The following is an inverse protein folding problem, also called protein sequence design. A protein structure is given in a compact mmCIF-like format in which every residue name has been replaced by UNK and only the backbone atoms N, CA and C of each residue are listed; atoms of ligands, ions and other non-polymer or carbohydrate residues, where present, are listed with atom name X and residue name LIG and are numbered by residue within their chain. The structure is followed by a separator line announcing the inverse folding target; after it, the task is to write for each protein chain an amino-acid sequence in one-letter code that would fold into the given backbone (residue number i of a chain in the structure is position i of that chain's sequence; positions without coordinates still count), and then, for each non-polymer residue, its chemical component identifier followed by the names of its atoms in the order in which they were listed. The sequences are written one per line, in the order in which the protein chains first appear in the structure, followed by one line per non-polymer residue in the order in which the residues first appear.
data_IF_122725605422
#
_entry.id   IF_122725605422
#
_cell.length_a   1.000
_cell.length_b   1.000
_cell.length_c   1.000
_cell.angle_alpha   90.00
_cell.angle_beta   90.00
_cell.angle_gamma   90.00
#
_symmetry.space_group_name_H-M   'P 1'
#
loop_
_entity.id
_entity.type
_entity.pdbx_description
1 polymer ?
#
# COMPACT_ATOMS: atom_id res chain seq x y z
N UNK A 1 8.19 -7.01 28.68
CA UNK A 1 8.15 -5.84 28.58
C UNK A 1 8.72 -5.59 27.27
N UNK A 2 7.82 -6.06 25.95
CA UNK A 2 8.51 -5.62 24.66
C UNK A 2 7.95 -3.83 24.10
N UNK A 3 8.39 -2.91 24.10
CA UNK A 3 7.84 -2.00 23.70
C UNK A 3 7.41 -1.87 22.37
N UNK A 4 6.00 -1.33 22.23
CA UNK A 4 4.94 -1.29 21.29
C UNK A 4 5.73 -0.86 19.90
N UNK A 5 6.41 -1.70 19.00
CA UNK A 5 7.19 -1.06 17.54
C UNK A 5 5.85 -0.14 16.96
N UNK A 6 5.91 1.37 17.12
CA UNK A 6 5.18 1.98 16.36
C UNK A 6 5.68 2.20 15.17
N UNK A 7 4.92 1.78 14.51
CA UNK A 7 5.42 1.81 12.63
C UNK A 7 5.18 3.33 12.04
N UNK A 8 5.75 4.39 12.23
CA UNK A 8 6.17 5.27 12.10
C UNK A 8 5.75 5.54 10.45
N UNK A 9 5.10 6.30 9.10
CA UNK A 9 5.86 6.52 8.01
C UNK A 9 6.94 6.77 7.88
N UNK A 10 7.94 6.17 6.42
CA UNK A 10 8.65 6.44 6.12
C UNK A 10 9.12 7.52 5.06
N UNK A 11 9.82 8.47 4.75
CA UNK A 11 10.12 9.45 3.65
C UNK A 11 11.59 8.90 3.27
N UNK A 12 11.97 8.18 2.09
CA UNK A 12 12.81 7.99 1.72
C UNK A 12 13.98 8.87 0.86
N UNK A 13 14.90 9.01 0.47
CA UNK A 13 15.69 9.73 -0.37
C UNK A 13 16.05 8.73 -1.70
N UNK A 14 14.89 9.14 -2.96
CA UNK A 14 15.46 7.99 -3.81
C UNK A 14 16.57 8.62 -4.82
N UNK A 15 16.37 10.37 -5.07
CA UNK A 15 17.28 10.92 -5.85
C UNK A 15 18.05 12.17 -5.31
N UNK A 16 19.18 12.63 -6.17
CA UNK A 16 19.66 14.06 -5.04
C UNK A 16 20.78 14.06 -4.04
N UNK A 17 21.21 14.94 -3.41
CA UNK A 17 22.46 14.53 -2.22
C UNK A 17 22.05 13.46 -1.06
N UNK A 18 20.85 13.30 -1.00
CA UNK A 18 20.71 12.48 0.35
C UNK A 18 20.13 11.04 -0.10
N UNK A 19 20.71 10.58 -1.06
CA UNK A 19 19.90 9.78 -2.32
C UNK A 19 20.70 8.22 -0.90
N UNK A 20 19.77 7.24 -0.49
CA UNK A 20 19.60 6.15 0.37
C UNK A 20 19.23 6.60 1.61
N UNK A 21 19.46 7.39 1.80
CA UNK A 21 18.66 7.73 3.74
C UNK A 21 17.23 8.37 3.67
N UNK A 22 16.94 7.89 5.29
CA UNK A 22 15.71 7.25 5.53
C UNK A 22 15.16 8.44 6.78
N UNK A 23 13.85 8.77 6.95
CA UNK A 23 13.52 9.67 7.88
C UNK A 23 12.03 8.66 8.50
N UNK A 24 12.18 8.52 10.11
CA UNK A 24 10.32 8.54 10.13
C UNK A 24 9.77 9.71 10.47
N UNK A 25 8.71 9.54 10.29
CA UNK A 25 7.41 10.50 9.96
C UNK A 25 6.89 10.52 12.16
N UNK A 26 7.52 10.19 12.33
CA UNK A 26 6.63 10.60 13.87
C UNK A 26 6.53 11.31 14.81
N UNK A 27 6.87 12.74 13.98
CA UNK A 27 7.00 14.26 14.59
C UNK A 27 6.57 15.14 13.05
N UNK A 28 6.28 16.06 13.48
CA UNK A 28 7.12 17.46 12.28
C UNK A 28 8.34 17.55 12.12
N UNK A 29 8.60 17.62 10.45
CA UNK A 29 10.04 17.71 10.16
C UNK A 29 10.07 18.66 9.16
N UNK A 30 10.85 19.35 9.08
CA UNK A 30 11.14 20.39 8.09
C UNK A 30 12.56 20.36 7.02
N UNK A 31 11.83 19.96 5.65
CA UNK A 31 13.25 20.25 4.64
C UNK A 31 13.77 21.39 4.29
N UNK A 32 15.07 21.26 4.45
CA UNK A 32 15.57 22.70 3.63
C UNK A 32 17.30 23.15 3.89
N UNK A 33 17.46 23.97 3.34
CA UNK A 33 18.90 24.16 3.25
C UNK A 33 19.43 24.67 4.71
N UNK A 34 18.66 24.75 5.50
CA UNK A 34 19.56 25.79 6.61
C UNK A 34 19.63 24.33 7.71
N UNK A 35 20.97 24.17 8.34
CA UNK A 35 21.41 23.81 9.43
C UNK A 35 20.38 23.47 10.44
N UNK A 36 19.74 24.01 10.81
CA UNK A 36 18.02 23.65 11.73
C UNK A 36 17.16 22.84 11.52
N UNK A 37 16.98 22.74 9.95
CA UNK A 37 15.86 22.28 9.95
C UNK A 37 16.22 20.56 9.63
N UNK A 38 15.58 19.73 10.24
CA UNK A 38 15.12 18.11 10.57
C UNK A 38 15.71 17.62 8.88
N UNK A 39 16.21 17.96 8.40
CA UNK A 39 16.45 17.43 7.03
C UNK A 39 17.18 18.30 6.00
N UNK A 40 18.49 18.12 6.01
CA UNK A 40 19.25 19.08 5.78
C UNK A 40 19.68 18.88 4.61
N UNK A 41 19.32 19.66 3.22
CA UNK A 41 19.70 19.22 1.66
C UNK A 41 20.39 20.22 1.29
N UNK A 42 21.88 20.06 1.37
CA UNK A 42 23.03 20.87 1.24
C UNK A 42 23.28 21.19 -0.20
N UNK A 43 21.90 21.91 -0.51
CA UNK A 43 21.95 22.16 -2.50
C UNK A 43 21.57 23.76 -2.43
N UNK A 44 22.31 24.83 -3.30
CA UNK A 44 21.66 25.89 -3.50
C UNK A 44 20.28 26.19 -4.24
N UNK A 45 20.09 25.22 -4.89
CA UNK A 45 18.40 24.95 -5.25
C UNK A 45 16.89 24.82 -4.62
N UNK A 46 17.60 24.50 -3.27
CA UNK A 46 16.61 24.24 -2.23
C UNK A 46 16.84 26.15 -1.23
N UNK A 47 15.65 26.14 -0.56
CA UNK A 47 14.88 27.32 -0.04
C UNK A 47 15.58 27.19 1.53
N UNK A 48 15.69 27.94 2.56
CA UNK A 48 16.64 27.18 3.57
C UNK A 48 15.40 26.53 4.50
N UNK A 49 14.39 27.60 4.20
CA UNK A 49 13.20 26.16 5.33
C UNK A 49 12.32 26.39 3.68
N UNK A 50 12.06 24.90 2.98
CA UNK A 50 11.41 24.45 1.56
C UNK A 50 10.44 23.93 1.61
N UNK A 51 10.12 22.64 2.93
CA UNK A 51 8.91 22.38 2.65
C UNK A 51 8.45 22.07 4.19
N UNK A 52 7.14 21.24 4.56
CA UNK A 52 7.40 20.93 5.93
C UNK A 52 6.65 19.73 5.41
N UNK A 53 6.71 18.61 6.83
CA UNK A 53 5.88 17.49 6.68
C UNK A 53 5.28 17.14 8.04
N UNK A 54 3.81 17.30 7.92
CA UNK A 54 3.25 17.08 9.66
C UNK A 54 2.55 16.11 9.47
N UNK A 55 2.77 14.88 10.54
CA UNK A 55 2.02 13.76 10.70
C UNK A 55 0.70 14.13 11.46
N UNK A 56 -0.45 13.88 10.72
CA UNK A 56 -1.56 13.89 11.58
C UNK A 56 -2.26 12.66 11.64
N UNK A 57 -3.31 12.44 12.52
CA UNK A 57 -4.59 11.63 12.54
C UNK A 57 -5.22 11.53 11.03
N UNK A 58 -5.15 11.99 10.06
CA UNK A 58 -5.42 11.98 8.82
C UNK A 58 -4.72 11.33 8.02
N UNK A 59 -3.43 11.66 8.24
CA UNK A 59 -2.18 10.91 6.93
C UNK A 59 -1.04 11.94 7.36
N UNK A 60 0.05 11.89 6.66
CA UNK A 60 0.92 12.93 6.53
C UNK A 60 0.53 13.82 5.59
N UNK A 61 0.80 15.18 6.03
CA UNK A 61 0.62 16.64 4.87
C UNK A 61 1.56 17.04 4.98
N UNK A 62 2.06 17.23 3.43
CA UNK A 62 3.09 17.87 2.86
C UNK A 62 2.49 19.72 2.47
N UNK A 63 3.76 20.22 2.57
CA UNK A 63 3.14 21.81 2.70
C UNK A 63 4.45 22.10 2.08
N UNK A 64 4.33 23.04 1.04
CA UNK A 64 5.25 24.07 0.83
C UNK A 64 5.63 25.50 1.41
N UNK A 65 6.70 26.08 1.78
CA UNK A 65 6.84 26.94 2.54
C UNK A 65 7.50 28.19 1.76
N UNK A 66 6.74 28.58 1.29
CA UNK A 66 7.12 29.38 -0.04
C UNK A 66 8.19 29.46 -0.68
N UNK A 67 8.64 28.30 -0.93
CA UNK A 67 10.07 28.06 -1.79
C UNK A 67 10.34 28.91 -3.04
N UNK A 68 11.50 28.92 -3.25
CA UNK A 68 12.09 29.77 -4.59
C UNK A 68 11.57 28.79 -5.63
N UNK A 69 11.61 27.00 -5.78
CA UNK A 69 11.82 26.58 -7.01
C UNK A 69 10.87 25.73 -6.54
N UNK A 70 9.45 25.70 -5.88
CA UNK A 70 8.90 24.92 -5.87
C UNK A 70 9.07 22.83 -5.21
N UNK A 71 7.67 22.93 -4.46
CA UNK A 71 7.97 21.60 -4.34
C UNK A 71 6.76 21.04 -4.90
N UNK A 72 7.16 19.74 -5.23
CA UNK A 72 6.25 19.08 -6.31
C UNK A 72 5.81 17.55 -5.70
N UNK A 73 4.61 17.09 -5.92
CA UNK A 73 3.94 16.06 -5.56
C UNK A 73 3.24 15.00 -6.70
N UNK A 74 4.25 14.03 -6.60
CA UNK A 74 3.86 13.35 -8.19
C UNK A 74 4.36 13.62 -9.89
N UNK A 75 5.22 15.18 -9.66
CA UNK A 75 5.63 15.60 -10.83
C UNK A 75 4.29 16.63 -11.12
N UNK A 76 3.73 17.11 -10.50
CA UNK A 76 2.86 18.12 -10.24
C UNK A 76 3.53 18.91 -9.05
N UNK A 77 3.80 20.52 -9.46
CA UNK A 77 3.99 21.87 -8.59
C UNK A 77 2.10 21.65 -7.31
N UNK A 78 3.25 21.75 -6.32
CA UNK A 78 1.99 21.77 -5.28
C UNK A 78 2.18 22.94 -4.72
N UNK A 79 0.78 23.88 -5.02
CA UNK A 79 0.05 24.88 -4.29
C UNK A 79 -0.48 24.99 -3.50
N UNK A 80 -1.20 23.79 -2.86
CA UNK A 80 -1.82 23.91 -1.38
C UNK A 80 -1.08 22.53 -0.64
N UNK A 81 -1.46 22.70 0.51
CA UNK A 81 -1.72 21.37 1.25
C UNK A 81 -1.92 20.08 0.58
N UNK A 82 -1.18 19.05 0.92
CA UNK A 82 -1.99 17.65 0.59
C UNK A 82 -1.89 16.26 1.47
N UNK A 83 -2.88 15.83 1.51
CA UNK A 83 -2.08 14.33 2.69
C UNK A 83 -1.59 13.21 1.64
N UNK A 84 0.08 13.10 2.11
CA UNK A 84 0.63 11.83 0.90
C UNK A 84 -0.41 10.50 1.26
N UNK A 85 -0.10 9.71 0.55
CA UNK A 85 -0.45 8.46 0.34
C UNK A 85 1.00 7.39 -0.07
N UNK A 86 0.75 6.29 0.23
CA UNK A 86 1.64 5.12 0.05
C UNK A 86 2.51 5.33 -1.53
N UNK A 87 3.51 5.58 -1.41
CA UNK A 87 4.30 5.53 -2.95
C UNK A 87 4.29 7.25 -3.44
N UNK A 88 3.63 7.75 -2.51
CA UNK A 88 3.76 9.30 -3.26
C UNK A 88 5.20 9.66 -3.48
N UNK A 89 5.28 10.38 -4.47
CA UNK A 89 6.60 10.91 -5.14
C UNK A 89 6.80 12.36 -4.35
N UNK A 90 7.58 13.00 -3.83
CA UNK A 90 8.35 14.21 -3.53
C UNK A 90 9.58 15.01 -4.53
N UNK A 91 9.31 15.69 -4.64
CA UNK A 91 10.34 16.31 -5.26
C UNK A 91 10.46 18.12 -4.84
N UNK A 92 11.56 17.90 -3.90
CA UNK A 92 12.20 19.71 -3.30
C UNK A 92 12.79 20.30 -4.42
N UNK A 93 12.54 21.22 -5.21
CA UNK A 93 13.19 21.58 -6.56
C UNK A 93 13.67 20.62 -7.24
N UNK A 94 14.56 20.85 -8.45
CA UNK A 94 15.18 19.65 -9.18
C UNK A 94 16.27 18.98 -8.08
N UNK A 95 16.25 19.19 -7.14
CA UNK A 95 17.47 19.14 -6.64
C UNK A 95 17.68 17.24 -5.94
N UNK A 96 16.58 17.22 -5.30
CA UNK A 96 16.08 16.18 -4.35
C UNK A 96 14.50 15.48 -4.09
N UNK A 97 14.95 14.47 -4.57
CA UNK A 97 13.36 13.31 -4.82
C UNK A 97 13.27 12.59 -3.50
N UNK A 98 12.06 12.57 -3.05
CA UNK A 98 12.24 11.15 -2.00
C UNK A 98 10.76 10.55 -2.61
N UNK A 99 10.53 9.33 -2.14
CA UNK A 99 9.35 8.60 -2.12
C UNK A 99 8.68 8.61 -0.32
N UNK A 100 7.49 8.83 -0.27
CA UNK A 100 6.69 8.68 0.87
C UNK A 100 6.28 7.07 1.22
N UNK A 101 6.61 6.26 2.05
CA UNK A 101 5.92 4.81 2.21
C UNK A 101 5.17 5.14 3.55
N UNK A 102 4.00 4.34 3.64
CA UNK A 102 3.95 3.99 4.83
C UNK A 102 4.23 2.52 5.29
N UNK A 103 4.77 2.39 6.79
CA UNK A 103 5.36 1.20 7.52
C UNK A 103 4.44 0.53 7.42
N UNK A 104 4.45 -1.01 7.18
CA UNK A 104 2.97 -1.34 7.35
C UNK A 104 2.56 -1.85 9.29
N UNK A 105 2.41 -0.50 9.67
CA UNK A 105 1.49 -1.18 10.92
C UNK A 105 0.54 0.37 11.13
N UNK A 106 -0.90 -0.08 11.19
CA UNK A 106 -2.01 1.67 11.54
C UNK A 106 -1.82 2.69 10.18
N UNK A 107 -2.74 2.10 9.44
CA UNK A 107 -3.33 3.14 9.21
C UNK A 107 -3.83 4.13 10.05
N UNK A 108 -3.95 5.39 10.09
CA UNK A 108 -4.89 6.17 10.38
C UNK A 108 -6.45 6.33 9.79
N UNK A 109 -7.20 6.02 10.79
CA UNK A 109 -8.31 5.77 10.48
C UNK A 109 -8.92 6.59 9.69
N UNK A 110 -8.97 7.06 8.47
CA UNK A 110 -9.82 7.92 7.55
C UNK A 110 -11.25 6.99 7.70
N UNK A 111 -12.26 7.93 8.09
CA UNK A 111 -13.77 7.65 7.84
C UNK A 111 -14.04 7.87 6.07
N UNK A 112 -14.23 6.86 5.47
CA UNK A 112 -14.77 7.26 4.01
C UNK A 112 -14.38 5.88 3.20
N UNK A 113 -14.68 4.57 3.61
CA UNK A 113 -14.74 3.35 2.63
C UNK A 113 -12.66 2.65 2.05
N UNK A 114 -12.91 2.26 3.03
CA UNK A 114 -12.39 0.86 2.78
C UNK A 114 -12.84 0.05 3.68
N UNK A 115 -13.33 -1.29 2.43
CA UNK A 115 -13.81 -2.71 3.75
C UNK A 115 -13.03 -2.80 4.35
N UNK A 116 -13.20 -2.43 6.19
CA UNK A 116 -12.50 -3.00 6.89
C UNK A 116 -12.59 -4.45 7.13
N UNK A 117 -12.48 -5.10 6.23
CA UNK A 117 -12.84 -6.82 6.48
C UNK A 117 -11.46 -7.81 7.23
N UNK A 118 -11.93 -8.53 7.57
CA UNK A 118 -10.53 -9.20 8.18
C UNK A 118 -9.49 -9.72 7.15
N UNK A 119 -9.65 -10.04 6.57
CA UNK A 119 -8.92 -10.10 5.33
C UNK A 119 -8.35 -8.74 4.17
N UNK A 120 -7.24 -8.53 4.00
CA UNK A 120 -6.47 -7.67 3.43
C UNK A 120 -5.77 -7.36 2.86
N UNK A 121 -5.50 -6.93 1.74
CA UNK A 121 -4.47 -7.26 0.66
C UNK A 121 -3.82 -5.99 -0.28
N UNK A 122 -2.75 -6.00 -0.33
CA UNK A 122 -1.84 -4.58 -0.99
C UNK A 122 -1.28 -5.09 -2.14
N UNK A 123 -1.83 -4.69 -3.39
CA UNK A 123 -1.51 -4.89 -4.74
C UNK A 123 0.13 -4.64 -5.25
N UNK A 124 0.26 -3.41 -3.81
CA UNK A 124 1.75 -3.16 -4.88
C UNK A 124 3.30 -3.81 -4.31
N UNK A 125 2.97 -4.29 -2.91
CA UNK A 125 3.60 -5.39 -2.29
C UNK A 125 3.43 -6.80 -2.17
N UNK A 126 2.13 -6.90 -3.22
CA UNK A 126 1.51 -8.26 -3.26
C UNK A 126 1.76 -8.67 -1.94
N UNK A 127 0.97 -8.37 -0.63
CA UNK A 127 1.38 -8.72 0.82
C UNK A 127 -0.40 -9.27 0.95
N UNK A 128 -0.81 -9.92 1.93
CA UNK A 128 -1.85 -10.03 2.28
C UNK A 128 -2.52 -10.42 3.87
N UNK A 129 -2.90 -9.80 3.80
CA UNK A 129 -3.14 -9.81 5.86
C UNK A 129 -4.72 -10.45 6.35
N UNK A 130 -4.45 -11.30 6.94
CA UNK A 130 -5.82 -12.51 7.82
C UNK A 130 -6.17 -11.84 9.37
N UNK A 131 -6.79 -11.14 10.04
CA UNK A 131 -7.05 -10.83 11.61
C UNK A 131 -6.00 -10.08 11.63
N UNK A 132 -5.52 -9.10 11.06
CA UNK A 132 -4.09 -8.50 10.69
C UNK A 132 -2.73 -9.14 10.87
N UNK A 133 -2.63 -10.38 10.79
CA UNK A 133 -1.28 -10.80 10.87
C UNK A 133 -1.26 -11.19 9.35
N UNK A 134 -0.13 -11.08 9.03
CA UNK A 134 0.23 -11.41 7.64
C UNK A 134 0.96 -12.70 6.90
N UNK A 135 0.24 -13.09 5.74
CA UNK A 135 -0.11 -14.47 5.35
C UNK A 135 1.78 -14.53 4.61
N UNK A 136 2.64 -15.73 5.15
CA UNK A 136 3.86 -15.57 4.97
C UNK A 136 3.77 -17.34 4.82
N UNK A 137 4.81 -17.61 4.35
CA UNK A 137 5.40 -17.12 3.00
C UNK A 137 4.57 -16.65 1.61
N UNK A 138 4.93 -15.41 0.89
CA UNK A 138 4.22 -14.70 0.09
C UNK A 138 3.54 -15.71 -0.36
N UNK A 139 2.06 -15.37 -1.30
CA UNK A 139 1.15 -15.99 -2.21
C UNK A 139 1.90 -16.25 -3.51
N UNK A 140 1.65 -17.10 -4.72
CA UNK A 140 2.66 -17.23 -5.37
C UNK A 140 1.25 -15.96 -6.71
N UNK A 141 2.13 -15.87 -7.69
CA UNK A 141 1.62 -14.72 -8.65
C UNK A 141 0.09 -15.17 -8.72
N UNK A 142 -0.18 -16.59 -9.44
CA UNK A 142 -1.73 -16.96 -9.66
C UNK A 142 -2.90 -16.94 -8.46
N UNK A 143 -2.12 -17.25 -7.54
CA UNK A 143 -2.80 -17.22 -6.05
C UNK A 143 -3.27 -15.85 -5.67
N UNK A 144 -2.16 -14.93 -5.79
CA UNK A 144 -2.61 -13.47 -5.53
C UNK A 144 -3.57 -12.75 -6.17
N UNK A 145 -3.10 -12.87 -7.38
CA UNK A 145 -4.54 -12.76 -8.76
C UNK A 145 -5.73 -13.24 -8.45
N UNK A 146 -5.95 -14.27 -8.28
CA UNK A 146 -7.16 -14.87 -7.96
C UNK A 146 -7.83 -14.11 -6.58
N UNK A 147 -7.13 -14.17 -5.56
CA UNK A 147 -7.61 -13.66 -4.55
C UNK A 147 -8.11 -12.07 -4.57
N UNK A 148 -7.26 -11.54 -5.48
CA UNK A 148 -7.09 -9.67 -5.72
C UNK A 148 -8.45 -9.93 -6.59
N UNK A 149 -9.08 -10.41 -7.31
CA UNK A 149 -10.07 -10.37 -8.14
C UNK A 149 -11.28 -10.63 -7.35
N UNK A 150 -10.73 -11.55 -6.16
CA UNK A 150 -12.51 -11.92 -5.20
C UNK A 150 -12.46 -10.89 -4.41
N UNK A 151 -11.35 -10.04 -3.91
CA UNK A 151 -11.11 -9.03 -2.69
C UNK A 151 -12.16 -7.52 -3.56
N UNK A 152 -11.71 -7.43 -5.17
CA UNK A 152 -12.51 -6.34 -5.80
C UNK A 152 -13.92 -6.95 -5.58
N UNK A 153 -14.12 -7.86 -5.62
CA UNK A 153 -15.81 -8.36 -6.31
C UNK A 153 -16.16 -8.67 -4.44
N UNK A 154 -15.90 -8.06 -3.43
CA UNK A 154 -16.36 -8.89 -1.93
C UNK A 154 -17.99 -8.73 -1.89
N UNK A 155 -18.24 -10.44 -1.47
CA UNK A 155 -19.76 -10.40 -1.36
C UNK A 155 -20.26 -10.75 -3.05
N UNK A 156 -19.89 -11.01 -4.32
CA UNK A 156 -20.10 -10.84 -5.47
C UNK A 156 -19.40 -12.45 -6.17
N UNK A 157 -20.47 -13.17 -6.51
CA UNK A 157 -20.05 -13.73 -7.41
C UNK A 157 -19.28 -14.31 -8.38
N UNK A 158 -17.87 -13.80 -8.68
CA UNK A 158 -17.39 -13.75 -9.66
C UNK A 158 -17.20 -15.55 -10.46
N UNK A 159 -17.52 -15.39 -12.06
CA UNK A 159 -17.52 -16.41 -12.52
C UNK A 159 -16.66 -17.44 -12.63
N UNK A 160 -16.19 -18.98 -12.94
CA UNK A 160 -14.73 -19.55 -13.12
C UNK A 160 -14.31 -18.84 -14.28
N UNK A 161 -15.28 -18.88 -15.94
CA UNK A 161 -14.10 -18.43 -16.62
C UNK A 161 -13.61 -16.85 -16.55
N UNK A 162 -13.97 -15.66 -15.80
CA UNK A 162 -13.34 -14.58 -15.10
C UNK A 162 -12.32 -15.29 -14.69
N UNK A 163 -12.36 -15.63 -13.36
CA UNK A 163 -11.10 -16.22 -12.67
C UNK A 163 -10.05 -16.85 -13.30
N UNK A 164 -10.39 -17.85 -14.28
CA UNK A 164 -9.67 -18.27 -15.41
C UNK A 164 -8.81 -17.10 -16.34
N UNK A 165 -9.54 -16.52 -17.17
CA UNK A 165 -8.94 -15.25 -17.77
C UNK A 165 -8.19 -14.35 -16.32
N UNK A 166 -8.52 -14.47 -15.65
CA UNK A 166 -7.55 -13.28 -14.72
C UNK A 166 -6.36 -13.84 -14.22
N UNK A 167 -6.45 -15.13 -14.16
CA UNK A 167 -5.24 -15.83 -13.33
C UNK A 167 -3.85 -16.65 -14.14
N UNK A 168 -4.92 -16.73 -15.58
CA UNK A 168 -3.84 -17.34 -16.31
C UNK A 168 -3.64 -16.29 -17.64
N UNK A 169 -4.45 -15.48 -17.86
CA UNK A 169 -4.67 -14.72 -18.94
C UNK A 169 -4.97 -15.15 -20.62
N UNK A 170 -5.08 -14.37 -21.51
CA UNK A 170 -6.29 -15.02 -22.77
C UNK A 170 -5.56 -15.87 -23.12
N UNK A 171 -4.13 -15.68 -23.47
CA UNK A 171 -3.18 -16.49 -24.65
C UNK A 171 -3.06 -17.94 -24.50
N UNK A 172 -3.05 -18.19 -22.75
CA UNK A 172 -3.25 -19.11 -21.42
C UNK A 172 -4.41 -20.06 -21.19
N UNK A 173 -5.61 -19.07 -21.46
CA UNK A 173 -6.57 -19.18 -20.69
C UNK A 173 -7.32 -20.74 -21.71
N UNK A 174 -6.81 -20.73 -23.02
CA UNK A 174 -7.34 -21.94 -23.85
C UNK A 174 -6.57 -23.08 -23.53
N UNK A 175 -7.02 -23.91 -22.76
CA UNK A 175 -6.91 -25.12 -22.27
C UNK A 175 -6.79 -25.28 -20.63
N UNK A 176 -6.91 -24.15 -19.67
CA UNK A 176 -6.53 -24.15 -18.32
C UNK A 176 -8.06 -24.95 -18.32
N UNK A 177 -8.06 -26.42 -17.38
CA UNK A 177 -8.75 -26.64 -17.11
C UNK A 177 -9.35 -26.69 -15.59
N UNK A 178 -11.21 -26.40 -15.43
CA UNK A 178 -11.80 -26.11 -14.47
C UNK A 178 -10.90 -26.79 -12.90
N UNK A 179 -10.48 -27.86 -13.39
CA UNK A 179 -9.40 -28.78 -11.93
C UNK A 179 -8.32 -27.56 -11.76
N UNK A 180 -7.93 -27.05 -12.50
CA UNK A 180 -6.34 -26.03 -11.85
C UNK A 180 -7.03 -25.16 -11.19
N UNK A 181 -8.20 -24.74 -12.18
CA UNK A 181 -9.02 -23.38 -10.62
C UNK A 181 -8.90 -24.22 -9.24
N UNK A 182 -10.02 -25.19 -9.47
CA UNK A 182 -10.22 -25.84 -8.19
C UNK A 182 -9.17 -26.46 -7.19
N UNK A 183 -7.95 -26.74 -7.77
CA UNK A 183 -6.49 -27.10 -7.29
C UNK A 183 -6.23 -25.79 -6.47
N UNK A 184 -6.20 -24.14 -7.32
CA UNK A 184 -5.97 -23.15 -6.99
C UNK A 184 -6.80 -22.71 -5.49
N UNK A 185 -7.77 -23.27 -5.84
CA UNK A 185 -8.96 -22.42 -4.26
C UNK A 185 -8.66 -23.23 -3.59
N UNK A 186 -8.22 -24.86 -3.92
CA UNK A 186 -8.20 -25.25 -2.49
C UNK A 186 -7.20 -24.92 -1.89
N UNK A 187 -5.84 -24.55 -2.16
CA UNK A 187 -4.66 -24.46 -1.90
C UNK A 187 -4.80 -22.76 -0.52
N UNK A 188 -5.60 -22.02 -1.71
CA UNK A 188 -5.79 -20.59 -1.13
C UNK A 188 -6.28 -20.63 0.14
N UNK A 189 -7.51 -21.79 0.15
CA UNK A 189 -8.30 -21.52 1.34
C UNK A 189 -7.68 -22.13 2.92
N UNK A 190 -6.79 -23.43 1.96
CA UNK A 190 -5.57 -23.84 3.15
C UNK A 190 -4.61 -22.75 3.32
N UNK A 191 -4.57 -21.73 2.89
CA UNK A 191 -3.28 -21.15 3.08
C UNK A 191 -4.14 -19.44 4.08
N UNK A 192 -5.26 -19.64 4.03
CA UNK A 192 -5.85 -18.38 4.60
C UNK A 192 -6.60 -18.94 6.15
N UNK A 193 -6.90 -20.81 5.69
CA UNK A 193 -7.38 -21.23 6.85
C UNK A 193 -6.37 -21.34 8.19
N UNK A 194 -4.88 -21.24 7.76
CA UNK A 194 -4.08 -21.48 8.83
C UNK A 194 -3.63 -20.29 9.60
N UNK A 195 -4.55 -18.82 9.02
CA UNK A 195 -4.19 -17.46 9.91
C UNK A 195 -5.47 -17.79 10.54
N UNK A 196 -7.11 -18.17 10.27
CA UNK A 196 -7.94 -18.16 10.72
C UNK A 196 -8.94 -19.21 10.18
N UNK A 197 -8.59 -20.43 11.23
CA UNK A 197 -9.56 -21.29 10.68
C UNK A 197 -10.73 -21.40 11.17
N UNK A 198 -11.50 -20.28 11.82
CA UNK A 198 -12.50 -20.33 12.33
C UNK A 198 -13.64 -19.54 11.12
N UNK A 199 -12.85 -19.14 10.43
CA UNK A 199 -14.10 -18.29 8.95
C UNK A 199 -13.60 -18.85 7.81
N UNK A 200 -14.37 -19.26 6.70
CA UNK A 200 -14.61 -19.51 5.45
C UNK A 200 -15.06 -18.35 4.40
N UNK A 201 -13.26 -17.66 3.95
CA UNK A 201 -13.57 -16.90 2.94
C UNK A 201 -13.66 -16.87 1.80
N UNK A 202 -13.70 -18.43 1.04
CA UNK A 202 -13.47 -18.07 0.07
C UNK A 202 -14.81 -19.45 -0.07
N UNK A 203 -16.56 -18.96 -0.79
CA UNK A 203 -17.23 -19.92 -0.95
C UNK A 203 -17.50 -20.02 -2.48
N UNK A 204 -17.58 -21.75 -2.39
CA UNK A 204 -17.95 -22.17 -4.00
C UNK A 204 -19.74 -21.70 -4.06
N UNK A 205 -20.18 -20.64 -4.94
CA UNK A 205 -21.54 -20.75 -5.33
C UNK A 205 -21.59 -21.72 -6.32
N UNK A 206 -22.84 -23.04 -6.19
CA UNK A 206 -22.90 -23.90 -7.29
C UNK A 206 -23.48 -23.64 -8.21
N UNK A 207 -22.30 -24.31 -9.48
CA UNK A 207 -22.86 -23.66 -11.20
C UNK A 207 -23.14 -22.28 -11.74
N UNK A 208 -22.54 -21.47 -10.17
CA UNK A 208 -21.92 -19.78 -11.08
C UNK A 208 -20.84 -19.61 -10.65
N UNK A 209 -20.05 -19.69 -9.51
CA UNK A 209 -18.91 -19.34 -9.30
C UNK A 209 -18.05 -19.23 -8.02
N UNK A 210 -17.29 -18.50 -7.77
CA UNK A 210 -16.80 -17.99 -6.47
C UNK A 210 -17.01 -16.77 -5.72
N UNK A 211 -17.20 -16.94 -4.87
CA UNK A 211 -17.81 -15.62 -3.81
C UNK A 211 -16.55 -15.51 -2.42
N UNK A 212 -15.84 -14.14 -2.42
CA UNK A 212 -15.40 -14.04 -1.18
C UNK A 212 -16.16 -13.17 -0.11
N UNK A 213 -16.64 -13.86 0.94
CA UNK A 213 -16.95 -13.63 2.18
C UNK A 213 -16.24 -13.05 3.32
N UNK A 214 -15.68 -11.69 2.32
CA UNK A 214 -14.85 -11.03 3.81
C UNK A 214 -15.58 -10.08 5.05
N UNK A 215 -15.99 -10.89 6.08
CA UNK A 215 -16.21 -9.72 7.00
C UNK A 215 -16.14 -8.68 7.79
N UNK A 216 -16.41 -7.65 8.02
CA UNK A 216 -16.34 -6.91 8.59
C UNK A 216 -15.16 -7.45 10.45
N UNK A 217 -14.07 -6.72 10.14
CA UNK A 217 -12.92 -7.16 11.15
C UNK A 217 -13.76 -6.84 12.42
#
# INVERSE_FOLDING_TARGET
MTSPHEDYPLLIAQEGPLKGQRWQLDRTIVLGREPTCDVVIPDRQISRYHARLTPTPEGVILEDLGSKNGTHHNGASLNTPVVLQDGDLLSVALAQQFIFLISDATTPLAEGALPSGRLMMDLKSRRVWVNHQQLVPPLSAQQFKLLWLLYKNNGEVVSRPDLVAEVWGDEQAAGVSDQALDALVRRLRERIASLDPTHQYINTVRGHGIRLDNPSA
#
